data_IF_516274585554
#
_entry.id   IF_516274585554
#
_cell.length_a   1.000
_cell.length_b   1.000
_cell.length_c   1.000
_cell.angle_alpha   90.00
_cell.angle_beta   90.00
_cell.angle_gamma   90.00
#
_symmetry.space_group_name_H-M   'P 1'
#
loop_
_entity.id
_entity.type
_entity.pdbx_description
1 polymer ?
#
# COMPACT_ATOMS: atom_id res chain seq x y z
N UNK A 1 -57.26 -11.21 -75.60
CA UNK A 1 -57.21 -10.87 -74.21
C UNK A 1 -56.51 -10.79 -73.19
N UNK A 2 -55.35 -9.98 -72.60
CA UNK A 2 -53.66 -10.02 -72.61
C UNK A 2 -54.04 -8.66 -71.24
N UNK A 3 -54.05 -9.59 -70.37
CA UNK A 3 -53.60 -9.78 -68.56
C UNK A 3 -52.83 -8.55 -67.84
N UNK A 4 -53.10 -7.45 -67.93
CA UNK A 4 -52.80 -6.33 -66.82
C UNK A 4 -51.69 -7.43 -65.66
N UNK A 5 -50.60 -5.86 -65.65
CA UNK A 5 -49.63 -6.22 -63.76
C UNK A 5 -48.51 -5.66 -64.50
N UNK A 6 -47.53 -4.18 -63.79
CA UNK A 6 -48.14 -3.55 -62.46
C UNK A 6 -46.82 -2.15 -62.48
N UNK A 7 -47.35 -0.94 -62.50
CA UNK A 7 -46.76 -0.17 -61.91
C UNK A 7 -45.83 -0.68 -60.67
N UNK A 8 -44.57 0.10 -60.25
CA UNK A 8 -44.40 1.09 -59.33
C UNK A 8 -43.07 0.92 -58.69
N UNK A 9 -42.35 2.13 -58.81
CA UNK A 9 -40.99 2.59 -58.18
C UNK A 9 -41.04 2.79 -57.09
N UNK A 10 -40.30 2.45 -55.70
CA UNK A 10 -40.28 3.10 -54.32
C UNK A 10 -38.95 3.28 -54.37
N UNK A 11 -38.68 4.70 -54.00
CA UNK A 11 -37.22 4.41 -53.77
C UNK A 11 -36.98 5.26 -52.11
N UNK A 12 -36.04 4.95 -51.48
CA UNK A 12 -35.83 5.75 -50.45
C UNK A 12 -36.18 5.31 -49.12
N UNK A 13 -35.38 5.02 -48.21
CA UNK A 13 -35.05 5.31 -46.47
C UNK A 13 -34.29 4.18 -46.14
N UNK A 14 -32.41 4.53 -46.23
CA UNK A 14 -31.98 5.35 -45.22
C UNK A 14 -31.99 4.96 -43.57
N UNK A 15 -31.15 3.96 -42.75
CA UNK A 15 -30.94 4.15 -41.92
C UNK A 15 -31.69 4.07 -40.68
N UNK A 16 -32.30 3.14 -39.99
CA UNK A 16 -33.07 2.99 -39.00
C UNK A 16 -31.73 2.51 -37.53
N UNK A 17 -30.69 3.25 -37.31
CA UNK A 17 -30.00 3.51 -36.56
C UNK A 17 -30.43 2.28 -35.61
N UNK A 18 -29.35 0.83 -35.08
CA UNK A 18 -29.30 0.29 -33.70
C UNK A 18 -29.76 1.14 -32.38
N UNK A 19 -30.06 1.82 -32.00
CA UNK A 19 -30.57 2.33 -30.81
C UNK A 19 -31.29 1.89 -29.81
N UNK A 20 -30.42 0.60 -29.50
CA UNK A 20 -31.19 -0.36 -28.04
C UNK A 20 -30.09 -1.31 -27.19
N UNK A 21 -29.17 -0.83 -27.12
CA UNK A 21 -28.38 -1.44 -26.16
C UNK A 21 -27.36 -0.34 -24.87
N UNK A 22 -28.33 0.38 -24.16
CA UNK A 22 -27.48 1.44 -23.38
C UNK A 22 -28.55 1.42 -22.13
N UNK A 23 -29.53 0.47 -21.29
CA UNK A 23 -30.00 0.58 -20.63
C UNK A 23 -29.73 -0.44 -19.79
N UNK A 24 -28.91 -1.95 -19.96
CA UNK A 24 -28.85 -2.87 -18.96
C UNK A 24 -27.30 -2.68 -18.04
N UNK A 25 -26.35 -1.16 -18.39
CA UNK A 25 -25.57 -0.97 -17.72
C UNK A 25 -25.77 -0.07 -15.98
N UNK A 26 -27.03 0.29 -16.07
CA UNK A 26 -27.50 0.93 -15.12
C UNK A 26 -27.70 -0.20 -13.85
N UNK A 27 -27.94 -1.14 -14.01
CA UNK A 27 -28.74 -1.65 -13.18
C UNK A 27 -27.30 -2.77 -12.32
N UNK A 28 -25.98 -2.99 -13.07
CA UNK A 28 -24.65 -3.91 -12.19
C UNK A 28 -23.81 -2.73 -11.70
N UNK A 29 -24.33 -1.73 -11.43
CA UNK A 29 -23.65 -0.88 -10.61
C UNK A 29 -23.17 -1.81 -9.25
N UNK A 30 -22.68 -2.59 -9.13
CA UNK A 30 -21.52 -2.69 -8.20
C UNK A 30 -21.91 -1.90 -6.77
N UNK A 31 -22.46 -2.14 -5.85
CA UNK A 31 -22.83 -1.26 -4.57
C UNK A 31 -21.12 -0.25 -4.03
N UNK A 32 -21.22 0.77 -4.55
CA UNK A 32 -20.06 1.53 -3.96
C UNK A 32 -19.72 1.19 -2.92
N UNK A 33 -18.08 -0.14 -2.98
CA UNK A 33 -17.98 -0.24 -1.72
C UNK A 33 -17.76 0.81 -0.60
N UNK A 34 -18.20 0.09 0.74
CA UNK A 34 -17.89 1.37 1.63
C UNK A 34 -16.50 1.67 1.79
N UNK A 35 -16.31 2.97 2.34
CA UNK A 35 -15.21 3.30 2.33
C UNK A 35 -14.32 2.71 3.28
N UNK A 36 -12.99 2.36 3.00
CA UNK A 36 -12.08 1.59 3.72
C UNK A 36 -12.06 2.12 4.77
N UNK A 37 -12.63 1.45 6.57
CA UNK A 37 -12.98 2.02 7.73
C UNK A 37 -11.39 2.01 8.05
N UNK A 38 -11.48 2.89 8.92
CA UNK A 38 -9.69 3.64 9.57
C UNK A 38 -9.18 2.50 10.66
N UNK A 39 -8.07 1.99 10.17
CA UNK A 39 -7.00 0.84 10.70
C UNK A 39 -6.98 1.39 11.61
N UNK A 40 -7.18 0.66 13.02
CA UNK A 40 -6.30 1.38 14.48
C UNK A 40 -4.63 0.95 14.12
N UNK A 41 -4.12 1.24 15.12
CA UNK A 41 -3.04 0.00 15.83
C UNK A 41 -3.58 -0.64 16.96
N UNK A 42 -3.05 -1.56 16.87
CA UNK A 42 -2.70 -2.95 17.38
C UNK A 42 -2.82 -2.51 19.05
N UNK A 43 -3.88 -2.66 19.78
CA UNK A 43 -3.45 -2.35 21.30
C UNK A 43 -2.63 -3.22 21.61
N UNK A 44 -2.01 -4.67 21.35
CA UNK A 44 -1.56 -5.30 21.37
C UNK A 44 -0.09 -5.18 21.01
N UNK A 45 0.32 -4.48 20.38
CA UNK A 45 1.82 -3.86 19.93
C UNK A 45 2.84 -3.55 20.52
N UNK A 46 3.89 -4.56 20.82
CA UNK A 46 4.72 -4.61 21.98
C UNK A 46 6.11 -5.21 21.03
N UNK A 47 6.51 -3.79 20.89
CA UNK A 47 8.07 -4.22 19.69
C UNK A 47 9.31 -3.68 20.60
N UNK A 48 9.61 -4.40 21.79
CA UNK A 48 11.17 -3.97 22.67
C UNK A 48 12.03 -3.42 21.40
N UNK A 49 12.78 -2.89 22.15
CA UNK A 49 14.36 -1.94 21.09
C UNK A 49 15.05 -1.87 21.72
N UNK A 50 16.38 -2.38 21.05
CA UNK A 50 17.57 -1.90 21.67
C UNK A 50 18.24 -1.04 21.21
N UNK A 51 19.55 0.06 21.43
CA UNK A 51 20.13 0.51 20.61
C UNK A 51 21.71 0.34 21.20
N UNK A 52 22.56 -0.17 20.57
CA UNK A 52 23.79 -0.64 20.76
C UNK A 52 23.92 -1.94 21.65
N UNK A 53 22.25 -2.40 21.43
CA UNK A 53 22.50 -3.74 22.62
C UNK A 53 22.04 -3.36 23.83
N UNK A 54 21.75 -1.79 24.21
CA UNK A 54 20.96 -1.69 25.67
C UNK A 54 19.85 -1.48 25.17
N UNK A 55 18.39 -1.82 26.50
CA UNK A 55 17.29 -1.69 26.01
C UNK A 55 16.95 -0.84 26.25
N UNK A 56 15.75 -0.12 25.46
CA UNK A 56 15.71 1.46 25.40
C UNK A 56 14.00 1.42 25.08
N UNK A 57 13.54 0.49 25.90
CA UNK A 57 12.08 0.12 26.01
C UNK A 57 11.03 -0.15 24.52
N UNK A 58 10.41 -0.35 24.84
CA UNK A 58 9.10 -0.74 23.98
C UNK A 58 8.30 0.27 23.40
N UNK A 59 8.19 -0.34 22.59
CA UNK A 59 7.39 0.50 20.75
C UNK A 59 6.32 0.32 21.38
N UNK A 60 4.71 0.78 21.62
CA UNK A 60 3.52 -0.02 21.67
C UNK A 60 2.61 1.48 20.86
N UNK A 61 1.11 0.31 21.17
CA UNK A 61 0.27 1.20 20.60
C UNK A 61 0.09 3.33 21.03
N UNK A 62 0.23 3.10 22.01
CA UNK A 62 0.43 4.66 22.89
C UNK A 62 1.26 5.24 22.32
N UNK A 63 2.64 4.38 22.33
CA UNK A 63 3.82 5.29 21.83
C UNK A 63 4.11 5.98 20.42
N UNK A 64 3.63 4.77 19.48
CA UNK A 64 2.98 4.66 17.96
C UNK A 64 2.61 5.61 17.73
N UNK A 65 1.03 5.92 18.71
CA UNK A 65 -0.11 6.79 18.28
C UNK A 65 0.24 8.08 18.75
N UNK A 66 0.67 8.67 19.70
CA UNK A 66 1.18 9.42 20.46
C UNK A 66 2.41 10.84 19.01
N UNK A 67 2.82 9.74 17.95
CA UNK A 67 3.72 10.19 16.91
C UNK A 67 2.64 9.98 15.75
N UNK A 68 2.76 11.51 14.89
CA UNK A 68 1.75 11.41 13.32
C UNK A 68 2.27 10.63 12.47
N UNK A 69 1.45 9.69 11.75
CA UNK A 69 2.92 8.97 10.55
C UNK A 69 3.39 9.90 9.29
N UNK A 70 4.61 9.78 9.03
CA UNK A 70 4.81 10.24 8.13
C UNK A 70 4.18 10.65 6.78
N UNK A 71 3.81 8.80 6.47
CA UNK A 71 3.31 8.84 5.19
C UNK A 71 1.90 8.46 5.47
N UNK A 72 0.82 8.87 5.05
CA UNK A 72 -0.78 8.62 4.75
C UNK A 72 -1.66 8.43 4.02
N UNK A 73 -2.24 7.68 3.71
CA UNK A 73 -3.42 7.46 2.63
C UNK A 73 -4.54 7.31 3.27
N UNK A 74 -5.93 6.69 2.93
CA UNK A 74 -7.01 5.90 3.54
C UNK A 74 -6.63 4.82 3.92
N UNK A 75 -5.87 3.92 3.22
CA UNK A 75 -5.37 2.75 3.90
C UNK A 75 -4.32 1.84 4.71
N UNK A 76 -3.49 2.93 4.33
CA UNK A 76 -1.90 3.00 4.58
C UNK A 76 -1.30 3.87 5.90
N UNK A 77 -0.45 3.79 6.76
CA UNK A 77 0.01 4.52 7.35
C UNK A 77 1.54 4.27 7.74
N UNK A 78 2.75 4.78 7.57
CA UNK A 78 3.73 4.34 7.91
C UNK A 78 4.19 5.71 8.18
N UNK A 79 5.24 5.35 9.95
CA UNK A 79 6.07 6.02 10.85
C UNK A 79 7.44 5.57 9.95
N UNK A 80 8.49 6.47 10.18
CA UNK A 80 9.48 6.66 9.75
C UNK A 80 10.33 6.00 10.87
N UNK A 81 11.39 5.18 11.52
CA UNK A 81 11.95 4.27 12.37
C UNK A 81 12.43 5.95 13.31
N UNK A 82 13.30 6.60 12.59
CA UNK A 82 14.25 7.60 13.02
C UNK A 82 13.13 8.55 13.92
N UNK A 83 11.66 8.69 13.39
CA UNK A 83 10.67 9.44 14.12
C UNK A 83 10.56 8.99 15.46
N UNK A 84 10.58 7.71 15.20
CA UNK A 84 9.74 7.32 16.61
C UNK A 84 11.24 6.51 17.72
N UNK A 85 11.83 6.58 17.01
CA UNK A 85 13.44 6.06 17.42
C UNK A 85 14.26 6.96 17.24
N UNK A 86 14.95 7.92 17.77
CA UNK A 86 15.39 9.58 17.70
C UNK A 86 16.94 8.75 16.79
N UNK A 87 17.37 8.07 17.64
CA UNK A 87 18.64 7.30 17.39
C UNK A 87 19.03 6.61 15.93
N UNK A 88 17.74 6.48 15.25
CA UNK A 88 17.81 5.60 14.54
C UNK A 88 17.57 6.87 13.06
N UNK A 89 18.12 8.04 14.00
CA UNK A 89 18.35 9.15 12.38
C UNK A 89 19.81 9.80 12.35
N UNK A 90 20.85 9.28 13.12
CA UNK A 90 22.45 9.31 12.71
C UNK A 90 22.44 8.79 11.74
N UNK A 91 23.41 9.48 11.06
CA UNK A 91 24.06 8.86 9.63
C UNK A 91 25.09 7.42 9.46
N UNK A 92 25.32 6.61 10.77
CA UNK A 92 25.65 5.55 10.83
C UNK A 92 24.75 4.98 11.43
N UNK A 93 23.53 5.07 11.78
CA UNK A 93 22.21 4.06 12.71
C UNK A 93 22.50 3.04 10.96
N UNK A 94 22.23 1.75 11.73
CA UNK A 94 21.70 0.72 10.46
C UNK A 94 20.69 0.04 12.00
N UNK A 95 19.08 0.10 10.95
CA UNK A 95 18.04 -0.69 11.83
C UNK A 95 17.96 -2.24 11.48
N UNK A 96 18.05 -2.69 12.33
CA UNK A 96 17.42 -4.43 12.54
C UNK A 96 15.75 -4.44 12.97
N UNK A 97 15.57 -5.12 11.98
CA UNK A 97 14.40 -5.87 12.71
C UNK A 97 14.07 -7.60 12.73
N UNK A 98 14.05 -7.69 13.56
CA UNK A 98 13.72 -9.73 13.54
C UNK A 98 12.25 -10.14 13.89
N UNK A 99 11.84 -10.89 13.04
CA UNK A 99 10.41 -11.43 13.16
C UNK A 99 10.61 -12.74 14.00
N UNK A 100 9.27 -12.91 14.62
CA UNK A 100 9.16 -14.54 15.46
C UNK A 100 9.65 -15.49 14.12
N UNK A 101 9.61 -15.71 13.24
CA UNK A 101 10.85 -17.04 12.42
C UNK A 101 12.09 -16.93 12.63
N UNK A 102 12.74 -16.23 13.57
CA UNK A 102 14.04 -15.86 13.70
C UNK A 102 14.94 -15.27 12.65
N UNK A 103 13.86 -14.70 11.48
CA UNK A 103 14.44 -14.02 10.55
C UNK A 103 14.58 -12.36 10.42
N UNK A 104 15.90 -12.23 10.46
CA UNK A 104 16.86 -10.74 10.53
C UNK A 104 16.69 -9.94 9.45
N UNK A 105 15.96 -8.56 9.09
CA UNK A 105 15.99 -7.65 8.54
C UNK A 105 16.86 -6.20 9.00
N UNK A 106 17.91 -6.60 8.17
CA UNK A 106 19.47 -4.86 7.91
C UNK A 106 19.07 -4.19 7.14
N UNK A 107 18.58 -2.60 7.60
CA UNK A 107 18.43 -1.92 6.52
C UNK A 107 19.41 -0.64 6.95
N UNK A 108 20.01 -0.20 6.64
CA UNK A 108 20.94 0.88 6.43
C UNK A 108 20.39 2.23 6.08
N UNK A 109 20.57 3.75 6.64
CA UNK A 109 20.10 4.92 5.94
C UNK A 109 21.30 5.71 5.95
N UNK A 110 20.59 5.51 4.13
CA UNK A 110 21.94 6.55 3.55
C UNK A 110 21.68 8.09 4.04
N UNK A 111 23.38 8.70 4.11
CA UNK A 111 23.56 10.23 4.51
C UNK A 111 22.39 11.06 3.90
N UNK A 112 21.96 10.98 2.25
CA UNK A 112 21.94 11.94 1.49
C UNK A 112 20.06 12.23 1.65
N UNK A 113 19.40 11.33 1.81
CA UNK A 113 17.89 11.70 2.49
C UNK A 113 17.32 10.99 1.40
N UNK A 114 18.36 10.32 -0.06
CA UNK A 114 17.07 10.22 -1.69
C UNK A 114 16.72 9.20 -1.39
N UNK A 115 17.07 8.18 -0.51
CA UNK A 115 17.03 6.59 -0.24
C UNK A 115 15.77 6.09 0.28
N UNK A 116 15.45 4.80 0.39
CA UNK A 116 14.65 3.91 0.98
C UNK A 116 14.62 4.28 2.41
N UNK A 117 13.63 4.71 3.17
CA UNK A 117 13.47 4.72 4.56
C UNK A 117 12.25 3.95 5.02
N UNK A 118 13.54 3.25 6.24
CA UNK A 118 12.96 2.34 7.02
C UNK A 118 11.53 2.67 8.10
N UNK A 119 10.51 1.99 7.88
CA UNK A 119 9.64 2.41 7.99
C UNK A 119 8.89 1.17 9.16
N UNK A 120 8.51 1.69 10.19
CA UNK A 120 6.87 1.14 10.88
C UNK A 120 5.71 1.02 10.12
N UNK A 121 5.31 0.60 9.51
CA UNK A 121 4.19 0.51 8.16
C UNK A 121 2.58 -0.41 9.16
N UNK A 122 1.53 0.31 9.15
CA UNK A 122 0.11 -0.62 9.31
C UNK A 122 -0.28 -0.94 8.07
N UNK A 123 -0.21 -2.04 7.66
CA UNK A 123 -1.29 -2.41 6.58
C UNK A 123 -2.68 -2.65 7.12
N UNK A 124 -3.44 -2.67 5.92
CA UNK A 124 -4.99 -2.54 5.72
C UNK A 124 -5.81 -3.55 6.67
N UNK A 125 -4.92 -4.75 7.40
CA UNK A 125 -5.22 -6.10 8.07
C UNK A 125 -5.23 -4.88 9.35
N UNK A 126 -4.22 -4.55 9.84
CA UNK A 126 -4.11 -4.34 11.32
C UNK A 126 -2.59 -4.53 11.71
N UNK A 127 -1.84 -5.59 10.70
CA UNK A 127 -0.56 -5.40 11.36
C UNK A 127 0.32 -4.44 11.32
N UNK A 128 1.36 -4.44 12.39
CA UNK A 128 2.91 -3.64 12.42
C UNK A 128 3.52 -4.70 11.81
N UNK A 129 3.72 -4.31 10.29
CA UNK A 129 5.66 -4.21 9.86
C UNK A 129 6.46 -3.47 9.42
N UNK A 130 7.69 -4.43 9.57
CA UNK A 130 8.66 -3.28 8.97
C UNK A 130 8.92 -3.17 7.66
N UNK A 131 9.40 -2.03 7.09
CA UNK A 131 9.79 -1.98 5.69
C UNK A 131 10.41 -0.81 5.12
N UNK A 132 11.25 -0.75 3.97
CA UNK A 132 11.48 0.42 3.46
C UNK A 132 10.80 1.12 2.51
N UNK A 133 10.49 2.17 2.71
CA UNK A 133 9.90 3.24 1.59
C UNK A 133 10.57 4.05 0.74
N UNK A 134 10.20 4.31 -0.40
CA UNK A 134 10.71 5.39 -1.36
C UNK A 134 9.69 6.73 -1.10
N UNK A 135 10.45 7.45 -0.02
CA UNK A 135 9.88 8.81 0.03
C UNK A 135 8.58 9.80 -0.75
N UNK A 136 8.91 9.54 -2.04
CA UNK A 136 8.71 10.27 -3.51
C UNK A 136 7.35 9.45 -3.74
N UNK A 137 7.24 7.91 -3.57
CA UNK A 137 6.29 7.30 -3.77
C UNK A 137 5.94 6.24 -2.56
N UNK A 138 5.77 6.39 -1.61
CA UNK A 138 6.03 5.69 -0.43
C UNK A 138 4.87 4.13 -0.59
N UNK A 139 4.08 4.44 -1.36
CA UNK A 139 2.13 3.49 -1.31
C UNK A 139 2.09 2.89 -2.65
N UNK A 140 2.98 2.20 -4.03
CA UNK A 140 3.24 2.54 -5.16
C UNK A 140 1.09 1.89 -5.33
N UNK A 141 0.68 1.99 -6.72
CA UNK A 141 -0.57 1.02 -6.96
C UNK A 141 -0.06 -0.41 -7.34
N UNK A 142 -0.74 -1.23 -6.37
CA UNK A 142 -0.64 -2.16 -6.32
C UNK A 142 -1.68 -2.58 -7.71
N UNK A 143 -0.98 -3.16 -9.07
CA UNK A 143 -1.97 -3.81 -10.27
C UNK A 143 -2.16 -5.16 -9.85
N UNK A 144 -2.96 -5.89 -9.55
CA UNK A 144 -3.40 -7.00 -9.53
C UNK A 144 -4.92 -7.09 -10.26
N UNK A 145 -5.14 -7.49 -11.40
CA UNK A 145 -5.57 -7.59 -12.48
C UNK A 145 -6.21 -6.89 -13.29
N UNK A 146 -5.57 -6.81 -14.35
CA UNK A 146 -5.47 -6.02 -15.67
C UNK A 146 -4.99 -6.00 -16.59
N UNK A 147 -4.70 -7.27 -17.08
CA UNK A 147 -3.87 -7.67 -18.75
C UNK A 147 -2.13 -6.91 -18.93
N UNK A 148 -1.79 -6.86 -17.85
CA UNK A 148 -0.07 -6.43 -18.01
C UNK A 148 0.54 -7.62 -16.77
N UNK A 149 -0.15 -9.01 -16.21
CA UNK A 149 1.02 -10.43 -15.54
C UNK A 149 2.61 -9.86 -15.30
N UNK A 150 3.03 -8.49 -15.61
CA UNK A 150 4.66 -8.56 -15.43
C UNK A 150 5.02 -7.63 -14.71
N UNK A 151 4.03 -6.53 -14.03
CA UNK A 151 4.94 -5.40 -13.19
C UNK A 151 4.61 -6.19 -11.68
N UNK A 152 5.97 -6.13 -11.58
CA UNK A 152 6.19 -6.39 -10.02
C UNK A 152 5.27 -5.98 -8.75
N UNK A 153 4.71 -6.30 -8.09
CA UNK A 153 4.22 -5.20 -6.99
C UNK A 153 5.44 -4.39 -6.39
N UNK A 154 5.00 -4.05 -5.30
CA UNK A 154 6.22 -3.25 -4.35
C UNK A 154 7.25 -4.10 -3.99
N UNK A 155 7.86 -3.81 -4.64
CA UNK A 155 9.50 -4.70 -4.93
C UNK A 155 10.20 -4.43 -3.55
N UNK A 156 9.85 -3.55 -2.37
CA UNK A 156 10.14 -3.84 -1.63
C UNK A 156 10.34 -4.42 -0.40
N UNK A 157 11.38 -5.11 0.68
CA UNK A 157 10.92 -6.02 1.43
C UNK A 157 10.39 -5.54 2.71
N UNK A 158 9.68 -6.35 3.10
CA UNK A 158 8.95 -5.97 4.31
C UNK A 158 9.05 -7.53 5.10
N UNK A 159 9.09 -7.06 6.14
CA UNK A 159 9.46 -8.50 7.22
C UNK A 159 8.03 -8.15 8.32
N UNK A 160 7.14 -8.78 8.32
CA UNK A 160 6.30 -9.48 8.96
C UNK A 160 6.17 -10.04 10.30
N UNK A 161 5.35 -10.22 11.15
CA UNK A 161 5.56 -10.30 12.38
C UNK A 161 7.28 -10.05 13.17
N UNK A 162 6.70 -8.85 13.31
CA UNK A 162 8.11 -8.56 13.92
C UNK A 162 7.75 -8.79 15.47
N UNK A 163 9.17 -8.63 16.19
CA UNK A 163 9.18 -9.35 17.62
C UNK A 163 10.06 -8.37 18.59
N UNK A 164 10.79 -7.75 17.64
CA UNK A 164 12.12 -6.91 18.19
C UNK A 164 12.74 -5.79 16.96
N UNK A 165 13.13 -4.36 17.45
CA UNK A 165 13.94 -3.62 16.47
C UNK A 165 15.49 -3.55 17.70
N UNK A 166 16.36 -3.23 16.66
CA UNK A 166 17.79 -2.56 17.06
C UNK A 166 18.16 -2.15 16.24
N UNK A 167 18.67 -0.66 17.16
CA UNK A 167 19.58 0.47 16.30
C UNK A 167 20.99 0.14 16.88
N UNK A 168 21.98 -0.36 15.73
CA UNK A 168 23.60 -0.52 15.99
C UNK A 168 23.99 0.72 14.80
N UNK A 169 25.20 1.00 15.61
CA UNK A 169 26.07 2.07 14.85
C UNK A 169 26.86 0.98 13.81
N UNK A 170 26.76 1.20 12.55
CA UNK A 170 28.06 0.82 11.48
C UNK A 170 29.20 0.69 12.09
N UNK A 171 30.39 0.06 11.82
CA UNK A 171 31.68 -0.21 12.00
C UNK A 171 32.48 0.47 11.27
#
# INVERSE_FOLDING_TARGET
MATWRMLTAVVLAAGLGCAKASDDAAARRTPAVPPPGEVAIPRTLRLPVSIDGRDAGVIDAERLGAVPPAFADEERRAWKVAQVIPEAAAADAVVEARSASGVSMRMDRPPDGRHLEPVLFLTRRGDVVVSLVDPTDPFPDYHGQGGRLRRQGDPLPRLAQVTALAIVRAR
#
